data_IF_043999747055
#
_entry.id   IF_043999747055
#
_cell.length_a   1.000
_cell.length_b   1.000
_cell.length_c   1.000
_cell.angle_alpha   90.00
_cell.angle_beta   90.00
_cell.angle_gamma   90.00
#
_symmetry.space_group_name_H-M   'P 1'
#
loop_
_entity.id
_entity.type
_entity.pdbx_description
1 polymer ?
#
# COMPACT_ATOMS: atom_id res chain seq x y z
N UNK A 1 -1.05 -15.11 -10.23
CA UNK A 1 -0.60 -13.94 -10.61
C UNK A 1 -1.06 -13.47 -11.93
N UNK A 2 -2.34 -12.50 -12.19
CA UNK A 2 -2.79 -11.77 -13.55
C UNK A 2 -4.36 -11.58 -13.32
N UNK A 3 -4.86 -11.29 -11.99
CA UNK A 3 -6.28 -10.59 -12.21
C UNK A 3 -6.28 -9.36 -12.19
N UNK A 4 -6.84 -8.19 -12.67
CA UNK A 4 -7.42 -6.88 -12.73
C UNK A 4 -8.78 -7.16 -11.40
N UNK A 5 -8.95 -6.59 -10.51
CA UNK A 5 -9.41 -5.85 -9.66
C UNK A 5 -10.39 -4.78 -9.92
N UNK A 6 -11.87 -4.79 -10.01
CA UNK A 6 -12.79 -3.14 -10.15
C UNK A 6 -12.61 -2.95 -8.82
N UNK A 7 -12.36 -3.33 -7.76
CA UNK A 7 -12.15 -2.96 -6.36
C UNK A 7 -11.44 -3.43 -5.48
N UNK A 8 -10.33 -2.53 -4.96
CA UNK A 8 -9.18 -2.81 -4.23
C UNK A 8 -9.75 -1.90 -2.92
N UNK A 9 -9.79 -2.19 -1.18
CA UNK A 9 -9.09 -1.93 -0.19
C UNK A 9 -7.82 -2.71 0.48
N UNK A 10 -7.10 -1.16 0.72
CA UNK A 10 -5.80 -1.02 1.52
C UNK A 10 -5.96 -0.36 2.72
N UNK A 11 -5.73 -1.27 3.66
CA UNK A 11 -5.81 -0.89 5.22
C UNK A 11 -4.19 -0.95 5.58
N UNK A 12 -3.72 0.49 6.12
CA UNK A 12 -2.60 0.75 6.16
C UNK A 12 -2.54 1.30 8.07
N UNK A 13 -2.61 0.23 8.46
CA UNK A 13 -2.07 0.70 9.97
C UNK A 13 -0.93 1.27 10.25
N UNK A 14 0.14 1.14 9.82
CA UNK A 14 1.97 0.98 10.26
C UNK A 14 2.26 1.97 8.57
N UNK A 15 3.62 2.08 8.85
CA UNK A 15 4.47 3.19 7.74
C UNK A 15 4.26 1.35 6.77
N UNK A 16 4.18 1.45 5.40
CA UNK A 16 4.16 0.53 4.57
C UNK A 16 5.97 -0.01 4.00
N UNK A 17 6.56 -0.94 4.50
CA UNK A 17 7.64 -1.18 4.12
C UNK A 17 8.11 -2.19 2.64
N UNK A 18 7.08 -2.57 2.02
CA UNK A 18 7.34 -3.12 1.22
C UNK A 18 6.82 -2.71 -0.16
N UNK A 19 8.23 -1.84 -0.78
CA UNK A 19 8.36 -1.32 -2.24
C UNK A 19 7.52 -2.54 -3.34
N UNK A 20 6.97 -3.32 -2.91
CA UNK A 20 6.81 -4.27 -3.93
C UNK A 20 5.16 -4.34 -3.28
N UNK A 21 4.64 -4.52 -2.39
CA UNK A 21 2.99 -4.81 -1.69
C UNK A 21 2.58 -3.46 -2.03
N UNK A 22 3.10 -2.50 -1.74
CA UNK A 22 1.58 -1.60 -1.72
C UNK A 22 1.47 -1.23 -3.26
N UNK A 23 2.85 -1.16 -4.32
CA UNK A 23 2.90 -0.66 -5.42
C UNK A 23 2.41 -2.05 -6.08
N UNK A 24 2.51 -3.17 -6.00
CA UNK A 24 1.89 -4.60 -6.87
C UNK A 24 0.04 -4.11 -6.31
N UNK A 25 -0.41 -4.21 -5.27
CA UNK A 25 -1.99 -3.56 -4.84
C UNK A 25 -2.00 -2.58 -5.97
N UNK A 26 -1.14 -0.81 -6.09
CA UNK A 26 -2.06 -0.36 -6.63
C UNK A 26 -1.98 -0.41 -8.41
N UNK A 27 -0.96 -1.00 -8.49
CA UNK A 27 -0.96 -1.40 -10.19
C UNK A 27 -2.00 -2.59 -10.26
N UNK A 28 -2.55 -3.51 -9.32
CA UNK A 28 -3.52 -3.60 -10.09
C UNK A 28 -5.16 -3.30 -9.89
N UNK A 29 -5.03 -2.19 -9.85
CA UNK A 29 -6.28 -1.85 -9.71
C UNK A 29 -6.95 -0.96 -11.36
N UNK A 30 -7.74 -1.07 -11.92
CA UNK A 30 -7.87 -0.37 -13.27
C UNK A 30 -8.60 0.81 -13.44
N UNK A 31 -9.23 1.22 -12.17
CA UNK A 31 -10.05 2.64 -12.47
C UNK A 31 -9.85 3.27 -10.67
N UNK A 32 -9.27 4.15 -10.54
CA UNK A 32 -8.97 5.17 -9.62
C UNK A 32 -10.15 5.04 -8.49
N UNK A 33 -11.40 5.03 -9.10
CA UNK A 33 -12.81 5.03 -7.76
C UNK A 33 -12.78 3.26 -7.40
N UNK A 34 -12.43 2.67 -7.61
CA UNK A 34 -12.00 1.15 -7.21
C UNK A 34 -11.32 1.02 -6.13
N UNK A 35 -10.01 2.23 -6.03
CA UNK A 35 -9.45 1.90 -4.99
C UNK A 35 -9.65 3.28 -3.55
N UNK A 36 -9.62 1.99 -2.57
CA UNK A 36 -10.08 2.49 -1.18
C UNK A 36 -8.90 2.56 -0.48
N UNK A 37 -8.35 3.44 0.36
CA UNK A 37 -6.84 3.40 1.12
C UNK A 37 -7.88 3.61 2.52
N UNK A 38 -7.15 3.19 3.56
CA UNK A 38 -7.95 3.83 4.87
C UNK A 38 -5.92 3.52 5.54
N UNK A 39 -5.82 4.87 5.97
CA UNK A 39 -5.00 5.23 6.44
C UNK A 39 -4.87 5.50 7.97
N UNK A 40 -4.54 4.99 8.65
CA UNK A 40 -4.12 5.03 10.52
C UNK A 40 -2.63 5.58 10.90
N UNK A 41 -2.73 6.01 12.23
CA UNK A 41 -1.81 6.37 13.00
C UNK A 41 -1.77 5.17 13.98
N UNK A 42 -0.33 5.57 14.71
CA UNK A 42 -0.33 4.77 15.74
C UNK A 42 -1.53 4.93 17.24
N UNK A 43 -1.78 5.85 17.10
CA UNK A 43 -2.75 6.08 17.88
C UNK A 43 -4.72 5.65 17.59
N UNK A 44 -4.58 5.31 16.32
CA UNK A 44 -5.84 5.20 15.34
C UNK A 44 -6.72 6.30 14.74
N UNK A 45 -5.95 7.31 14.42
CA UNK A 45 -6.38 8.70 13.98
C UNK A 45 -6.30 8.21 12.38
N UNK A 46 -7.13 8.83 11.62
CA UNK A 46 -7.39 9.06 10.30
C UNK A 46 -6.39 9.45 9.75
N UNK A 47 -5.50 9.40 8.64
CA UNK A 47 -4.79 10.07 7.99
C UNK A 47 -4.71 9.93 6.53
N UNK A 48 -4.56 11.15 5.30
CA UNK A 48 -4.39 11.29 4.55
C UNK A 48 -3.00 10.83 3.97
N UNK A 49 -1.99 10.66 4.35
CA UNK A 49 -0.73 10.53 3.93
C UNK A 49 -0.42 9.34 4.43
N UNK A 50 0.98 8.60 3.83
CA UNK A 50 1.96 7.64 4.36
C UNK A 50 3.22 7.86 3.67
N UNK A 51 4.28 7.97 4.68
CA UNK A 51 5.54 7.79 4.41
C UNK A 51 5.73 6.55 3.71
N UNK A 52 6.52 6.89 2.66
CA UNK A 52 7.20 5.35 2.04
C UNK A 52 8.43 4.72 2.65
N UNK A 53 8.67 3.88 3.07
CA UNK A 53 9.93 3.49 3.99
C UNK A 53 10.46 2.31 3.40
N UNK A 54 11.57 2.81 2.64
CA UNK A 54 12.29 1.33 2.37
C UNK A 54 13.50 1.52 3.15
N UNK A 55 13.67 -0.03 3.22
CA UNK A 55 14.86 -0.82 4.18
C UNK A 55 15.86 -0.88 3.58
N UNK A 56 17.12 -1.16 4.15
CA UNK A 56 18.36 -0.93 3.31
C UNK A 56 18.43 -2.60 2.75
N UNK A 57 18.06 -3.44 3.63
CA UNK A 57 18.07 -4.79 4.11
C UNK A 57 17.37 -5.19 2.98
N UNK A 58 16.11 -4.89 2.43
CA UNK A 58 15.56 -5.13 0.69
C UNK A 58 16.67 -5.45 -0.25
N UNK A 59 17.38 -4.66 -0.17
CA UNK A 59 18.30 -4.47 -1.56
C UNK A 59 19.91 -5.41 -1.14
N UNK A 60 19.74 -5.82 0.20
CA UNK A 60 21.11 -6.59 -0.01
C UNK A 60 20.87 -8.36 -0.23
N UNK A 61 19.48 -8.15 -0.58
CA UNK A 61 19.24 -10.09 -1.29
C UNK A 61 18.73 -10.07 -2.66
N UNK A 62 19.41 -8.46 -3.28
CA UNK A 62 19.69 -8.95 -4.93
C UNK A 62 20.93 -8.53 -5.26
#
# INVERSE_FOLDING_TARGET
QGQSLAHVGLYLSNLVFCHGQLYVALSRVQIKKGLHVLIHDKQGIAKNTTINVVYKEVFTNL
#
